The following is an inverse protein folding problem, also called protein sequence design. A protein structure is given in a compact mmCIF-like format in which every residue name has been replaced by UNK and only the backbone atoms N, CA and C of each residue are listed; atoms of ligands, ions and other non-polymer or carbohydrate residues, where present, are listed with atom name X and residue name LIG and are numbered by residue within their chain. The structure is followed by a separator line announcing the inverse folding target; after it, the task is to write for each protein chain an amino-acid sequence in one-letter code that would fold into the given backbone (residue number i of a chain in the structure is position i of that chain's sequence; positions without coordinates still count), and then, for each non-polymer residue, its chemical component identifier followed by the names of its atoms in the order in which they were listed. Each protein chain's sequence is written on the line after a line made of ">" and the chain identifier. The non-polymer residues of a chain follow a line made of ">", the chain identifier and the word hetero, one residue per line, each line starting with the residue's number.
data_IF_190831224548
#
_entry.id   IF_190831224548
#
_cell.length_a   1.000
_cell.length_b   1.000
_cell.length_c   1.000
_cell.angle_alpha   90.00
_cell.angle_beta   90.00
_cell.angle_gamma   90.00
#
_symmetry.space_group_name_H-M   'P 1'
#
loop_
_entity.id
_entity.type
_entity.pdbx_description
1 polymer ?
#
# COMPACT_ATOMS: atom_id res chain seq x y z
N UNK A 1 2.04 -16.17 39.86
CA UNK A 1 1.34 -17.47 39.77
C UNK A 1 0.78 -17.92 40.62
N UNK A 2 -0.46 -17.64 40.83
CA UNK A 2 -1.55 -18.39 41.46
C UNK A 2 -2.74 -18.90 40.61
N UNK A 3 -2.98 -19.78 40.41
CA UNK A 3 -4.34 -20.82 39.72
C UNK A 3 -5.40 -20.19 41.11
N UNK A 4 -6.76 -19.49 40.83
CA UNK A 4 -7.99 -19.94 41.45
C UNK A 4 -8.61 -21.08 40.80
N UNK A 5 -8.41 -22.25 41.09
CA UNK A 5 -9.99 -23.29 41.44
C UNK A 5 -10.61 -22.78 42.17
N UNK A 6 -11.93 -22.68 41.17
CA UNK A 6 -13.10 -22.52 42.59
C UNK A 6 -14.26 -24.02 42.29
N UNK A 7 -14.07 -24.73 43.37
CA UNK A 7 -15.08 -25.60 43.26
C UNK A 7 -15.81 -25.10 44.23
N UNK A 8 -17.22 -25.44 43.27
CA UNK A 8 -18.56 -24.82 44.27
C UNK A 8 -19.38 -26.09 44.92
N UNK A 9 -19.42 -26.47 45.88
CA UNK A 9 -19.84 -27.58 46.51
C UNK A 9 -20.74 -26.80 47.32
N UNK A 10 -22.16 -27.02 46.87
CA UNK A 10 -23.43 -26.52 47.85
C UNK A 10 -23.91 -27.35 48.65
N UNK A 11 -24.14 -27.30 49.35
CA UNK A 11 -24.56 -27.96 50.93
C UNK A 11 -25.64 -28.09 51.10
N UNK A 12 -26.60 -28.79 51.22
CA UNK A 12 -27.70 -29.24 51.38
C UNK A 12 -28.44 -29.05 52.71
N UNK A 13 -29.63 -27.78 53.10
CA UNK A 13 -30.06 -27.89 54.25
C UNK A 13 -31.56 -27.78 54.10
N UNK A 14 -32.28 -29.01 54.48
CA UNK A 14 -33.17 -29.24 55.16
C UNK A 14 -34.30 -27.87 55.27
N UNK A 15 -35.58 -27.63 55.22
CA UNK A 15 -36.72 -27.93 55.50
C UNK A 15 -37.31 -27.02 56.48
N UNK A 16 -38.59 -26.29 56.32
CA UNK A 16 -39.49 -26.09 57.39
C UNK A 16 -40.57 -26.46 56.42
N UNK A 17 -41.67 -27.21 56.93
CA UNK A 17 -42.92 -27.68 56.30
C UNK A 17 -43.71 -27.00 56.90
N UNK A 18 -44.92 -25.98 56.51
CA UNK A 18 -45.79 -25.46 57.32
C UNK A 18 -46.86 -25.79 56.24
N UNK A 19 -47.67 -26.59 56.50
CA UNK A 19 -48.93 -27.18 55.76
C UNK A 19 -50.33 -26.01 56.41
N UNK A 20 -51.08 -25.60 55.18
CA UNK A 20 -52.59 -25.67 55.81
C UNK A 20 -53.09 -25.14 54.01
N UNK A 21 -53.83 -26.42 53.11
CA UNK A 21 -55.07 -26.42 52.76
C UNK A 21 -55.55 -24.70 52.25
N UNK A 22 -55.56 -24.61 50.89
CA UNK A 22 -56.78 -25.15 49.99
C UNK A 22 -56.11 -24.92 48.21
N UNK A 23 -56.77 -25.57 47.67
CA UNK A 23 -57.02 -25.33 45.87
C UNK A 23 -56.00 -24.66 45.01
N UNK A 24 -55.03 -25.28 44.48
CA UNK A 24 -55.01 -25.13 42.83
C UNK A 24 -53.54 -26.20 43.05
N UNK A 25 -53.89 -27.18 42.83
CA UNK A 25 -52.79 -28.02 41.97
C UNK A 25 -52.49 -27.76 40.36
N UNK A 26 -51.72 -26.46 40.09
CA UNK A 26 -51.87 -26.58 38.93
C UNK A 26 -50.51 -27.57 38.50
N UNK A 27 -50.79 -28.94 39.02
CA UNK A 27 -49.38 -29.55 37.97
C UNK A 27 -49.58 -29.03 36.49
N UNK A 28 -48.25 -28.32 36.47
CA UNK A 28 -48.02 -28.04 35.06
C UNK A 28 -47.25 -29.73 34.58
N UNK A 29 -48.37 -30.67 33.74
CA UNK A 29 -48.05 -31.39 33.17
C UNK A 29 -46.89 -30.91 32.13
N UNK A 30 -46.15 -30.92 32.23
CA UNK A 30 -44.75 -30.88 30.84
C UNK A 30 -45.67 -31.57 30.25
N UNK A 31 -46.25 -31.51 29.00
CA UNK A 31 -46.24 -32.68 28.02
C UNK A 31 -45.19 -33.14 26.96
N UNK A 32 -44.75 -34.32 26.70
CA UNK A 32 -43.80 -34.50 25.69
C UNK A 32 -43.77 -32.95 24.89
N UNK A 33 -42.90 -32.07 24.52
CA UNK A 33 -42.59 -31.34 23.33
C UNK A 33 -43.41 -32.14 22.09
N UNK A 34 -44.49 -32.18 21.64
CA UNK A 34 -44.65 -32.50 20.50
C UNK A 34 -43.96 -31.45 19.14
N UNK A 35 -42.98 -31.51 19.22
CA UNK A 35 -42.23 -30.87 17.89
C UNK A 35 -42.65 -31.68 16.85
N UNK A 36 -43.41 -30.84 15.97
CA UNK A 36 -44.03 -31.02 14.80
C UNK A 36 -43.17 -31.02 13.68
N UNK A 37 -42.88 -31.98 12.18
CA UNK A 37 -42.03 -32.29 11.65
C UNK A 37 -41.68 -30.56 10.96
N UNK A 38 -42.73 -29.59 10.87
CA UNK A 38 -42.42 -28.70 10.21
C UNK A 38 -41.53 -27.87 11.13
N UNK A 39 -41.13 -27.80 12.44
CA UNK A 39 -40.80 -27.02 13.58
C UNK A 39 -39.30 -27.93 13.61
N UNK A 40 -39.47 -29.16 13.49
CA UNK A 40 -37.77 -29.35 13.37
C UNK A 40 -37.09 -29.29 11.78
N UNK A 41 -37.58 -29.25 10.64
CA UNK A 41 -36.77 -28.42 9.43
C UNK A 41 -37.15 -27.13 9.28
N UNK A 42 -37.66 -26.47 10.29
CA UNK A 42 -37.26 -24.85 10.55
C UNK A 42 -36.27 -24.51 11.32
N UNK A 43 -35.75 -25.21 12.60
CA UNK A 43 -34.73 -25.56 13.27
C UNK A 43 -33.81 -25.91 12.51
N UNK A 44 -33.96 -26.92 11.54
CA UNK A 44 -32.70 -27.57 11.24
C UNK A 44 -32.27 -26.49 9.70
N UNK A 45 -33.66 -26.06 9.42
CA UNK A 45 -32.62 -25.04 8.21
C UNK A 45 -32.23 -23.62 9.19
N UNK A 46 -32.78 -23.22 10.30
CA UNK A 46 -31.86 -22.08 11.18
C UNK A 46 -30.70 -22.01 11.07
N UNK A 47 -30.02 -23.56 11.87
CA UNK A 47 -29.38 -23.86 12.11
C UNK A 47 -27.91 -24.67 11.19
N UNK A 48 -28.42 -24.91 9.61
CA UNK A 48 -27.51 -25.06 8.57
C UNK A 48 -27.25 -23.78 7.88
N UNK A 49 -28.50 -22.67 7.83
CA UNK A 49 -28.37 -20.94 6.96
C UNK A 49 -27.03 -20.18 8.28
N UNK A 50 -27.04 -20.59 9.85
CA UNK A 50 -26.54 -20.14 10.57
C UNK A 50 -25.09 -20.61 10.31
N UNK A 51 -25.23 -22.03 10.74
CA UNK A 51 -23.48 -22.24 10.37
C UNK A 51 -22.97 -22.32 8.96
N UNK A 52 -23.67 -22.20 7.72
CA UNK A 52 -23.06 -22.08 6.43
C UNK A 52 -22.50 -20.43 6.87
N UNK A 53 -23.34 -19.47 7.02
CA UNK A 53 -22.81 -18.01 7.23
C UNK A 53 -21.50 -18.08 8.01
N UNK A 54 -21.60 -18.88 9.39
CA UNK A 54 -20.50 -18.71 10.25
C UNK A 54 -18.99 -19.19 9.16
N UNK A 55 -19.21 -20.20 8.47
CA UNK A 55 -18.23 -20.95 7.83
C UNK A 55 -18.11 -19.73 6.90
N UNK A 56 -18.73 -19.24 6.02
CA UNK A 56 -18.48 -18.08 4.89
C UNK A 56 -17.51 -17.08 5.71
N UNK A 57 -17.94 -16.55 6.94
CA UNK A 57 -17.69 -15.45 7.43
C UNK A 57 -15.91 -16.16 8.18
N UNK A 58 -15.44 -17.12 8.37
CA UNK A 58 -14.46 -17.93 8.88
C UNK A 58 -13.57 -17.30 7.74
N UNK A 59 -14.37 -18.12 6.57
CA UNK A 59 -13.25 -17.96 5.65
C UNK A 59 -12.84 -17.02 4.72
N UNK A 60 -13.99 -16.21 4.72
CA UNK A 60 -13.98 -14.75 4.57
C UNK A 60 -12.20 -13.91 5.26
N UNK A 61 -12.97 -14.28 6.44
CA UNK A 61 -11.53 -13.42 7.07
C UNK A 61 -10.02 -14.35 6.78
N UNK A 62 -9.86 -15.59 7.15
CA UNK A 62 -9.27 -16.45 6.49
C UNK A 62 -8.56 -16.21 4.97
N UNK A 63 -9.35 -15.61 4.32
CA UNK A 63 -8.74 -15.22 2.99
C UNK A 63 -8.01 -13.93 3.11
N UNK A 64 -8.56 -13.11 3.78
CA UNK A 64 -8.56 -11.59 4.04
C UNK A 64 -7.09 -11.15 4.55
N UNK A 65 -6.80 -12.46 5.46
CA UNK A 65 -5.38 -12.82 6.14
C UNK A 65 -4.62 -13.27 5.39
N UNK A 66 -5.22 -14.49 4.57
CA UNK A 66 -4.08 -14.46 3.36
C UNK A 66 -3.29 -13.71 2.63
N UNK A 67 -4.43 -13.11 1.74
CA UNK A 67 -4.76 -11.56 0.82
C UNK A 67 -3.31 -10.55 1.68
N UNK A 68 -3.50 -9.95 2.79
CA UNK A 68 -3.07 -9.66 3.80
C UNK A 68 -0.98 -9.52 3.60
N UNK A 69 -0.78 -10.89 3.80
CA UNK A 69 0.25 -11.75 3.77
C UNK A 69 0.92 -12.21 2.35
N UNK A 70 -0.11 -12.12 1.25
CA UNK A 70 0.29 -13.09 0.26
C UNK A 70 1.03 -11.27 -0.38
N UNK A 71 -0.14 -10.06 0.07
CA UNK A 71 -0.02 -8.47 -0.76
C UNK A 71 1.33 -8.21 0.18
N UNK A 72 1.67 -8.47 1.64
CA UNK A 72 2.91 -8.33 1.82
C UNK A 72 4.11 -9.25 1.36
N UNK A 73 4.08 -10.38 0.70
CA UNK A 73 4.91 -10.65 0.24
C UNK A 73 5.51 -10.74 -1.62
N UNK A 74 4.27 -10.46 -2.20
CA UNK A 74 4.16 -9.97 -3.60
C UNK A 74 4.68 -8.48 -3.85
N UNK A 75 4.70 -7.54 -2.35
CA UNK A 75 5.07 -6.16 -2.54
C UNK A 75 6.63 -6.77 -1.96
N UNK A 76 7.00 -7.59 -1.69
CA UNK A 76 8.87 -7.68 -0.91
C UNK A 76 9.46 -7.48 -2.29
N UNK A 77 10.44 -6.28 -2.00
CA UNK A 77 11.37 -6.29 -3.15
C UNK A 77 12.19 -7.23 -3.70
N UNK A 78 12.05 -7.71 -4.54
CA UNK A 78 12.83 -8.55 -5.25
C UNK A 78 14.05 -8.10 -6.28
N UNK A 79 15.10 -8.57 -6.23
CA UNK A 79 15.94 -8.18 -6.62
C UNK A 79 16.29 -10.16 -7.76
N UNK A 80 15.97 -9.27 -8.68
CA UNK A 80 16.77 -10.95 -9.62
C UNK A 80 18.07 -10.52 -10.32
N UNK A 81 18.52 -9.29 -10.77
CA UNK A 81 20.06 -8.92 -10.92
C UNK A 81 20.30 -7.71 -10.20
N UNK A 82 21.58 -7.69 -9.39
CA UNK A 82 22.48 -7.39 -8.60
C UNK A 82 22.88 -5.98 -9.31
N UNK A 83 23.50 -6.10 -10.49
CA UNK A 83 23.94 -5.08 -11.38
C UNK A 83 23.27 -3.43 -11.98
N UNK A 84 21.86 -3.78 -11.61
CA UNK A 84 21.18 -3.12 -11.89
C UNK A 84 19.95 -2.71 -11.02
N UNK A 85 19.38 -1.50 -10.92
CA UNK A 85 18.09 -1.07 -9.59
C UNK A 85 17.07 -2.31 -9.89
N UNK A 86 16.44 -2.26 -8.66
CA UNK A 86 15.03 -3.11 -8.19
C UNK A 86 14.22 -2.01 -8.24
N UNK A 87 13.17 -1.84 -8.54
CA UNK A 87 12.19 -0.86 -7.73
C UNK A 87 10.66 -1.32 -7.59
N UNK A 88 10.10 -1.41 -6.43
CA UNK A 88 8.65 -1.56 -6.27
C UNK A 88 7.42 -0.33 -5.10
N UNK A 89 6.84 -0.48 -5.89
CA UNK A 89 5.77 0.83 -5.56
C UNK A 89 5.05 0.19 -4.00
N UNK A 90 5.51 0.68 -2.76
CA UNK A 90 5.06 0.43 -1.77
C UNK A 90 3.62 0.99 -1.20
N UNK A 91 2.83 0.30 -0.53
CA UNK A 91 1.96 -0.11 -0.44
C UNK A 91 1.45 1.34 -0.07
N UNK A 92 0.39 1.96 -0.67
CA UNK A 92 -0.26 3.42 -0.26
C UNK A 92 -1.51 3.46 0.88
N UNK A 93 -0.90 3.63 1.83
CA UNK A 93 -1.63 3.99 2.85
C UNK A 93 -2.96 5.15 3.33
N UNK A 94 -2.56 6.34 1.79
CA UNK A 94 -3.39 7.08 1.82
C UNK A 94 -3.32 7.15 0.35
N UNK A 95 -4.56 8.33 -0.38
CA UNK A 95 -4.66 8.32 -1.98
C UNK A 95 -3.57 8.82 -2.63
N UNK A 96 -2.58 10.05 -1.73
CA UNK A 96 -1.88 11.27 -2.03
C UNK A 96 0.31 10.48 -1.99
N UNK A 97 -0.28 9.32 -1.37
CA UNK A 97 1.18 8.99 -0.74
C UNK A 97 1.44 7.70 -1.88
N UNK A 98 2.64 8.77 -2.64
CA UNK A 98 3.82 7.89 -3.63
C UNK A 98 4.90 7.68 -3.17
N UNK A 99 4.91 6.20 -2.66
CA UNK A 99 6.13 6.01 -1.70
C UNK A 99 6.90 4.55 -3.12
N UNK A 100 8.07 4.57 -3.23
CA UNK A 100 8.78 3.45 -3.87
C UNK A 100 9.76 2.69 -2.83
N UNK A 101 10.19 1.40 -3.00
CA UNK A 101 11.24 0.80 -1.89
C UNK A 101 12.56 0.40 -3.35
N UNK A 102 13.38 0.79 -3.41
CA UNK A 102 14.42 0.87 -4.14
C UNK A 102 15.38 -0.18 -3.45
N UNK A 103 16.25 -0.84 -4.45
CA UNK A 103 17.29 -1.75 -4.40
C UNK A 103 18.55 -1.34 -5.29
N UNK A 104 19.63 0.09 -4.96
CA UNK A 104 20.41 0.25 -5.83
C UNK A 104 21.54 -0.85 -5.12
N UNK A 105 22.30 -0.86 -7.05
CA UNK A 105 23.38 -1.80 -6.80
C UNK A 105 24.55 -1.70 -5.59
N UNK A 106 24.99 -2.61 -4.94
CA UNK A 106 25.73 -2.46 -3.82
C UNK A 106 27.71 -2.17 -4.54
N UNK A 107 27.90 -1.37 -3.70
CA UNK A 107 29.19 -0.50 -4.06
C UNK A 107 30.42 -1.83 -5.25
N UNK A 108 30.52 -2.86 -5.02
CA UNK A 108 31.21 -4.06 -4.93
C UNK A 108 30.70 -4.86 -6.69
N UNK A 109 29.61 -4.32 -6.88
CA UNK A 109 28.59 -4.59 -7.57
C UNK A 109 29.21 -3.74 -8.39
N UNK A 110 29.51 -2.14 -8.53
CA UNK A 110 29.52 -1.35 -9.09
C UNK A 110 30.65 -0.87 -9.53
N UNK A 111 31.86 -1.90 -8.95
CA UNK A 111 32.93 -1.85 -9.09
C UNK A 111 33.26 -2.88 -10.08
N UNK A 112 32.24 -3.99 -10.12
CA UNK A 112 32.40 -4.95 -11.44
C UNK A 112 31.14 -4.68 -12.70
N UNK A 113 30.79 -3.32 -12.83
CA UNK A 113 30.63 -3.40 -14.04
C UNK A 113 28.67 -2.87 -14.15
N UNK A 114 28.59 -3.04 -12.34
CA UNK A 114 27.47 -2.57 -12.51
C UNK A 114 27.08 -1.01 -12.20
N UNK A 115 25.19 -0.68 -12.33
CA UNK A 115 25.15 0.81 -12.71
C UNK A 115 24.99 1.41 -11.10
N UNK A 116 25.58 2.73 -11.29
CA UNK A 116 25.32 3.84 -9.97
C UNK A 116 24.02 4.66 -10.70
N UNK A 117 23.04 5.18 -9.93
CA UNK A 117 21.99 5.76 -10.38
C UNK A 117 21.70 7.03 -9.52
N UNK A 118 21.24 8.00 -10.01
CA UNK A 118 20.85 9.37 -9.98
C UNK A 118 19.46 9.60 -9.25
N UNK A 119 18.72 10.11 -8.55
CA UNK A 119 17.36 10.64 -8.88
C UNK A 119 17.19 12.02 -9.28
N UNK A 120 16.41 12.03 -10.60
CA UNK A 120 16.04 13.19 -11.38
C UNK A 120 14.51 13.77 -11.30
N UNK A 121 14.31 15.22 -10.66
CA UNK A 121 13.41 15.37 -11.10
C UNK A 121 12.90 16.91 -11.92
N UNK A 122 12.34 17.23 -13.18
CA UNK A 122 11.72 17.66 -13.88
C UNK A 122 10.05 18.13 -13.12
N UNK A 123 10.07 19.42 -13.11
CA UNK A 123 8.40 19.80 -13.20
C UNK A 123 7.97 21.08 -14.55
N UNK A 124 9.19 20.90 -15.22
CA UNK A 124 9.20 21.81 -16.59
C UNK A 124 9.62 21.48 -17.67
N UNK A 125 8.93 21.92 -19.18
CA UNK A 125 9.71 21.01 -20.50
C UNK A 125 9.21 19.45 -20.79
N UNK A 126 8.41 19.37 -19.76
CA UNK A 126 8.09 17.68 -20.08
C UNK A 126 7.67 17.49 -21.15
N UNK A 127 7.94 16.23 -22.29
CA UNK A 127 7.29 16.15 -23.50
C UNK A 127 7.57 14.51 -23.44
N UNK A 128 6.22 14.01 -24.06
CA UNK A 128 5.95 12.31 -24.07
C UNK A 128 6.69 11.37 -24.61
N UNK A 129 7.75 10.80 -24.18
CA UNK A 129 8.54 9.73 -24.43
C UNK A 129 9.71 10.40 -24.50
N UNK A 130 10.49 12.15 -24.15
CA UNK A 130 11.47 12.10 -23.76
C UNK A 130 12.10 12.59 -22.64
N UNK A 131 13.20 12.52 -22.44
CA UNK A 131 13.86 13.12 -20.82
C UNK A 131 13.88 14.18 -21.19
N UNK A 132 13.52 15.07 -19.84
CA UNK A 132 14.37 16.77 -19.88
C UNK A 132 15.30 16.82 -19.61
N UNK A 133 15.59 17.88 -20.08
CA UNK A 133 17.27 18.48 -20.11
C UNK A 133 17.15 19.36 -18.69
N UNK A 134 15.93 19.96 -17.87
CA UNK A 134 16.13 21.17 -16.86
C UNK A 134 15.58 20.07 -15.96
N UNK A 135 17.01 19.43 -15.18
CA UNK A 135 16.58 18.51 -14.33
C UNK A 135 16.99 19.22 -12.92
N UNK A 136 16.40 18.40 -11.82
CA UNK A 136 17.14 18.53 -10.40
C UNK A 136 17.37 17.26 -9.85
N UNK A 137 18.97 17.14 -9.97
CA UNK A 137 19.52 15.84 -9.55
C UNK A 137 20.00 15.36 -8.27
N UNK A 138 19.89 14.15 -7.75
CA UNK A 138 20.55 13.73 -6.77
C UNK A 138 21.16 12.37 -6.86
N UNK A 139 22.17 12.03 -6.17
CA UNK A 139 23.13 11.35 -6.41
C UNK A 139 22.79 10.18 -5.33
N UNK A 140 22.14 9.10 -5.50
CA UNK A 140 21.62 8.25 -4.69
C UNK A 140 22.96 7.12 -4.02
N UNK A 141 22.86 6.76 -2.54
CA UNK A 141 23.93 6.01 -1.97
C UNK A 141 23.47 4.70 -2.25
N UNK A 142 24.60 3.70 -1.97
CA UNK A 142 24.53 2.29 -2.78
C UNK A 142 23.22 1.32 -1.29
N UNK A 143 22.72 0.76 -1.85
CA UNK A 143 21.74 -0.53 -0.55
C UNK A 143 20.47 -0.24 -1.11
N UNK A 144 19.57 -0.41 0.21
CA UNK A 144 18.32 -0.48 -0.11
C UNK A 144 17.80 0.79 0.37
N UNK A 145 16.72 1.25 -0.22
CA UNK A 145 16.30 2.97 0.49
C UNK A 145 14.61 3.25 -0.16
N UNK A 146 14.05 4.19 0.83
CA UNK A 146 12.64 4.24 0.35
C UNK A 146 12.77 5.49 -0.09
N UNK A 147 12.15 5.79 -1.45
CA UNK A 147 11.48 6.86 -2.30
C UNK A 147 10.61 7.60 -1.96
N UNK A 148 10.19 8.87 -1.65
CA UNK A 148 8.56 9.09 -1.37
C UNK A 148 8.76 11.12 -2.46
N UNK A 149 7.47 10.87 -2.85
CA UNK A 149 7.86 12.30 -3.68
C UNK A 149 6.31 13.20 -2.99
N UNK A 150 5.90 14.14 -2.47
CA UNK A 150 4.71 15.13 -1.89
C UNK A 150 4.83 15.89 -2.87
N UNK A 151 3.46 16.53 -3.39
CA UNK A 151 2.97 17.72 -3.65
C UNK A 151 1.96 18.62 -2.91
N UNK A 152 2.34 19.73 -2.64
CA UNK A 152 1.74 20.45 -2.26
C UNK A 152 1.07 22.19 -2.82
N UNK A 153 0.28 22.08 -2.12
CA UNK A 153 -0.17 23.66 -2.76
C UNK A 153 -0.15 24.40 -1.59
N UNK A 154 0.60 25.62 -2.09
CA UNK A 154 0.81 26.71 -1.43
C UNK A 154 0.32 27.59 -1.46
N UNK A 155 0.23 29.32 -0.71
CA UNK A 155 0.15 30.43 -0.98
C UNK A 155 0.77 31.17 -2.30
N UNK A 156 1.97 30.72 -2.68
CA UNK A 156 2.63 31.19 -3.46
C UNK A 156 2.36 30.27 -5.15
N UNK A 157 2.40 29.52 -4.74
CA UNK A 157 1.96 28.42 -5.67
C UNK A 157 2.40 26.31 -5.66
N UNK A 158 2.82 25.32 -5.94
CA UNK A 158 2.72 24.25 -6.03
C UNK A 158 4.48 23.89 -5.20
N UNK A 159 3.92 23.47 -4.28
CA UNK A 159 5.94 22.97 -3.64
C UNK A 159 6.03 21.38 -4.36
N UNK A 160 7.20 21.02 -5.05
CA UNK A 160 7.19 19.44 -5.08
C UNK A 160 8.06 19.08 -4.48
N UNK A 161 8.23 18.12 -3.21
CA UNK A 161 9.60 17.39 -2.76
C UNK A 161 9.33 15.96 -2.48
N UNK A 162 10.65 15.86 -2.82
CA UNK A 162 11.48 14.15 -3.11
C UNK A 162 11.97 13.98 -1.73
N UNK A 163 11.92 13.03 -0.54
CA UNK A 163 12.21 12.53 0.54
C UNK A 163 13.13 11.22 0.03
N UNK A 164 14.01 10.77 0.17
CA UNK A 164 14.75 10.10 0.60
C UNK A 164 15.33 9.31 2.21
N UNK A 165 14.60 7.94 2.30
CA UNK A 165 14.90 7.34 3.60
C UNK A 165 13.98 8.78 4.27
N UNK A 166 13.11 9.20 4.28
CA UNK A 166 12.26 10.29 5.21
C UNK A 166 13.12 11.69 5.30
N UNK A 167 14.23 12.10 4.36
CA UNK A 167 14.81 13.11 4.57
C UNK A 167 14.78 13.87 3.19
N UNK A 168 14.50 15.27 3.12
CA UNK A 168 13.96 16.28 1.63
C UNK A 168 15.33 15.88 1.15
N UNK A 169 15.41 15.37 0.03
CA UNK A 169 16.66 15.71 -0.94
C UNK A 169 16.45 16.39 -2.48
N UNK A 170 15.41 16.86 -2.45
CA UNK A 170 15.05 17.92 -3.74
C UNK A 170 13.74 18.61 -3.06
N UNK A 171 14.04 20.16 -3.49
CA UNK A 171 12.79 20.69 -3.54
C UNK A 171 12.69 21.76 -4.35
N UNK A 172 11.42 21.67 -5.38
CA UNK A 172 11.18 22.63 -6.12
C UNK A 172 9.66 23.35 -6.30
N UNK A 173 9.89 24.83 -6.26
CA UNK A 173 9.14 25.22 -5.92
C UNK A 173 8.26 25.71 -7.40
N UNK A 174 6.81 25.88 -7.61
CA UNK A 174 6.63 26.22 -9.03
C UNK A 174 5.37 27.74 -8.39
N UNK A 175 5.10 28.38 -9.12
CA UNK A 175 4.30 29.55 -9.35
C UNK A 175 2.60 28.66 -9.39
N UNK A 176 1.60 29.67 -9.20
CA UNK A 176 -0.05 29.47 -9.14
C UNK A 176 -0.27 29.30 -10.83
N UNK A 177 0.70 29.89 -12.01
CA UNK A 177 0.24 29.77 -13.25
C UNK A 177 0.60 28.42 -13.49
N UNK A 178 1.37 28.06 -12.87
CA UNK A 178 2.17 26.05 -13.25
C UNK A 178 1.03 25.58 -13.05
N UNK A 179 -0.13 25.40 -12.14
CA UNK A 179 -1.04 24.57 -12.08
C UNK A 179 -2.58 25.27 -13.24
N UNK A 180 -2.49 26.13 -13.84
CA UNK A 180 -3.38 26.66 -14.34
C UNK A 180 -4.01 25.91 -15.77
N UNK A 181 -3.36 24.78 -16.25
CA UNK A 181 -3.97 24.07 -16.96
C UNK A 181 -4.94 22.76 -16.15
N UNK A 182 -6.02 23.10 -16.95
CA UNK A 182 -7.28 22.10 -16.00
C UNK A 182 -6.28 20.61 -16.96
N UNK A 183 -6.12 19.30 -16.08
CA UNK A 183 -6.45 18.66 -16.49
C UNK A 183 -4.95 18.08 -16.14
N UNK A 184 -5.20 16.89 -15.06
CA UNK A 184 -3.94 15.66 -14.87
C UNK A 184 -3.82 14.71 -15.86
N UNK A 185 -2.95 14.24 -16.70
CA UNK A 185 -2.74 12.76 -17.37
C UNK A 185 -1.45 12.64 -17.07
N UNK A 186 -1.51 11.07 -16.12
CA UNK A 186 -0.06 10.36 -15.88
C UNK A 186 -0.02 9.24 -15.22
N UNK A 187 1.19 8.75 -15.18
CA UNK A 187 0.98 7.51 -15.20
C UNK A 187 1.58 7.63 -13.68
N UNK A 188 1.08 6.01 -12.70
CA UNK A 188 1.64 6.31 -11.67
C UNK A 188 2.25 5.11 -11.82
N UNK A 189 3.70 5.29 -11.72
CA UNK A 189 5.05 4.46 -12.24
C UNK A 189 4.54 3.17 -11.51
N UNK A 190 5.14 1.82 -12.29
CA UNK A 190 5.15 0.63 -11.23
C UNK A 190 3.94 0.37 -10.05
N UNK A 191 2.93 -0.55 -11.32
CA UNK A 191 1.76 -1.19 -9.54
C UNK A 191 2.11 -2.56 -9.18
N UNK A 192 2.63 -3.06 -8.14
CA UNK A 192 2.38 -4.02 -7.33
C UNK A 192 3.28 -4.62 -7.00
N UNK A 193 4.52 -5.00 -8.23
CA UNK A 193 5.57 -6.31 -8.59
C UNK A 193 6.52 -4.99 -8.90
N UNK A 194 7.86 -6.34 -7.92
CA UNK A 194 8.88 -5.79 -8.56
C UNK A 194 9.57 -5.44 -9.83
N UNK A 195 9.74 -4.41 -9.98
CA UNK A 195 10.83 -3.92 -11.42
C UNK A 195 11.82 -3.79 -11.26
N UNK A 196 12.75 -4.21 -12.52
CA UNK A 196 14.28 -4.39 -12.52
C UNK A 196 14.26 -3.71 -14.54
N UNK A 197 15.00 -3.11 -14.69
CA UNK A 197 15.49 -2.61 -16.27
C UNK A 197 16.32 -3.35 -16.79
N UNK A 198 15.40 -3.63 -18.29
CA UNK A 198 16.22 -4.89 -18.98
C UNK A 198 18.12 -4.70 -18.70
N UNK A 199 18.83 -3.05 -18.84
CA UNK A 199 20.45 -3.13 -19.10
C UNK A 199 20.20 -2.55 -17.67
N UNK A 200 21.93 -2.25 -17.73
CA UNK A 200 22.32 -1.04 -16.95
C UNK A 200 22.50 0.28 -17.12
N UNK A 201 22.12 0.69 -18.49
CA UNK A 201 21.86 1.47 -18.95
C UNK A 201 20.72 2.46 -18.96
N UNK A 202 19.66 1.62 -18.74
CA UNK A 202 18.05 1.98 -19.05
C UNK A 202 18.05 2.97 -17.87
N UNK A 203 17.11 4.03 -17.95
CA UNK A 203 16.41 4.64 -16.75
C UNK A 203 15.18 4.29 -16.29
N UNK A 204 14.77 4.56 -15.15
CA UNK A 204 13.86 3.69 -14.65
C UNK A 204 12.43 5.18 -13.99
N UNK A 205 11.78 5.51 -14.67
CA UNK A 205 10.65 5.99 -13.95
C UNK A 205 9.57 5.65 -13.03
N UNK A 206 9.95 6.45 -12.32
CA UNK A 206 8.97 6.37 -10.78
C UNK A 206 7.79 7.21 -10.87
N UNK A 207 7.92 8.12 -11.67
CA UNK A 207 6.68 8.76 -11.38
C UNK A 207 6.44 10.09 -12.75
N UNK A 208 5.50 10.05 -13.27
CA UNK A 208 4.84 11.13 -14.08
C UNK A 208 3.87 11.61 -14.03
N UNK A 209 3.54 13.42 -13.98
CA UNK A 209 2.30 13.50 -13.93
C UNK A 209 2.52 14.59 -15.27
N UNK A 210 1.67 14.68 -16.22
CA UNK A 210 1.50 15.80 -17.31
C UNK A 210 0.61 17.05 -16.77
N UNK A 211 0.36 18.14 -17.26
CA UNK A 211 -0.58 19.14 -17.23
C UNK A 211 -1.17 19.18 -18.32
N UNK A 212 -2.20 18.73 -18.71
CA UNK A 212 -2.80 18.98 -19.91
C UNK A 212 -4.11 20.29 -20.27
N UNK A 213 -4.17 21.05 -21.00
CA UNK A 213 -5.34 22.15 -21.00
C UNK A 213 -6.26 21.16 -21.15
N UNK A 214 -7.52 21.03 -21.04
CA UNK A 214 -8.75 20.93 -21.49
C UNK A 214 -9.33 21.17 -22.79
N UNK A 215 -8.73 22.22 -23.31
CA UNK A 215 -9.07 22.33 -24.98
C UNK A 215 -8.21 21.36 -25.90
N UNK A 216 -7.19 20.52 -25.69
CA UNK A 216 -6.73 20.00 -26.47
C UNK A 216 -7.17 18.54 -26.91
N UNK A 217 -8.06 17.70 -27.51
CA UNK A 217 -8.06 16.81 -27.91
C UNK A 217 -6.55 16.22 -28.26
N UNK A 218 -6.46 15.02 -27.54
CA UNK A 218 -5.00 14.01 -27.95
C UNK A 218 -3.69 14.47 -27.80
N UNK A 219 -2.77 14.45 -26.88
CA UNK A 219 -1.80 14.56 -26.43
C UNK A 219 -0.59 14.57 -27.79
N UNK A 220 -0.13 16.04 -28.42
CA UNK A 220 1.01 16.02 -29.09
C UNK A 220 2.14 15.22 -28.53
N UNK A 221 2.75 14.30 -28.98
CA UNK A 221 4.36 13.49 -28.28
C UNK A 221 5.15 15.18 -28.29
N UNK A 222 5.15 16.07 -28.85
CA UNK A 222 5.65 17.60 -29.67
C UNK A 222 5.75 18.40 -28.94
N UNK A 223 4.62 18.84 -27.73
CA UNK A 223 4.38 19.94 -27.01
C UNK A 223 4.98 19.94 -25.78
N UNK A 224 5.53 20.36 -25.15
CA UNK A 224 6.43 20.96 -23.41
C UNK A 224 5.38 21.34 -22.77
N UNK A 225 5.09 20.55 -21.61
CA UNK A 225 4.01 20.30 -20.66
C UNK A 225 5.18 20.73 -18.91
N UNK A 226 3.80 21.72 -18.49
CA UNK A 226 4.38 21.34 -17.27
C UNK A 226 3.69 20.51 -16.39
N UNK A 227 3.94 19.94 -15.12
CA UNK A 227 3.69 18.54 -14.35
C UNK A 227 4.89 18.08 -13.95
N UNK A 228 5.17 16.83 -13.64
CA UNK A 228 6.18 16.47 -12.60
C UNK A 228 6.27 15.11 -13.18
N UNK A 229 7.81 14.82 -13.42
CA UNK A 229 8.71 13.87 -13.80
C UNK A 229 9.44 13.31 -12.83
N UNK A 230 9.48 12.10 -12.02
CA UNK A 230 10.57 11.86 -11.32
C UNK A 230 10.92 10.30 -11.96
N UNK A 231 12.34 10.05 -12.19
CA UNK A 231 12.82 8.98 -12.58
C UNK A 231 14.42 8.83 -12.01
N UNK A 232 14.72 7.20 -11.87
CA UNK A 232 16.43 7.01 -11.80
C UNK A 232 17.08 7.11 -12.64
N UNK A 233 18.04 7.34 -13.39
CA UNK A 233 18.89 7.78 -14.15
C UNK A 233 20.44 7.26 -14.07
N UNK A 234 20.92 6.03 -14.54
CA UNK A 234 22.31 5.47 -14.43
C UNK A 234 23.47 6.53 -14.78
N UNK A 235 24.48 6.40 -13.60
CA UNK A 235 25.14 7.61 -14.00
C UNK A 235 26.75 6.53 -14.51
N UNK A 236 26.77 7.77 -15.67
CA UNK A 236 27.83 7.15 -16.47
C UNK A 236 29.28 7.22 -15.49
N UNK A 237 30.18 6.33 -16.24
CA UNK A 237 31.44 6.47 -15.22
C UNK A 237 32.44 7.79 -14.74
N UNK A 238 32.20 8.96 -15.86
CA UNK A 238 32.45 9.87 -15.67
C UNK A 238 32.45 10.74 -14.54
N UNK A 239 30.81 10.48 -14.28
CA UNK A 239 30.10 11.23 -12.87
C UNK A 239 30.74 10.79 -11.20
N UNK A 240 31.10 9.12 -11.75
CA UNK A 240 31.27 8.36 -10.46
C UNK A 240 32.35 8.89 -9.34
N UNK A 241 33.77 9.53 -10.34
CA UNK A 241 34.89 10.32 -9.82
C UNK A 241 35.07 11.56 -9.33
N UNK A 242 33.73 12.25 -9.82
CA UNK A 242 33.53 13.63 -9.31
C UNK A 242 33.12 14.03 -7.76
N UNK A 243 33.08 13.36 -7.26
CA UNK A 243 32.34 13.43 -5.91
C UNK A 243 33.61 13.21 -4.94
N UNK A 244 34.48 14.77 -4.57
CA UNK A 244 35.61 14.91 -3.81
C UNK A 244 34.72 15.32 -2.45
N UNK A 245 36.08 14.09 -1.76
CA UNK A 245 36.49 14.13 -0.34
C UNK A 245 36.31 15.67 0.44
#
# INVERSE_FOLDING_TARGET
>A
MNDSNVDFEIDTSESHRSETRYGLECRVRRGPLQWNLKTLILLALLCASWFCYYRLRHDNERMRSAIQVMRAESKALVVLHADRVAVVSAPKTWSDEKKWNVALPSKETIGNGGAAYKLCLATNGLQFGSMPSEVTEFALPHGRHAIEIKKRETKDGFEVRVLFDDQEVIKVNQLHAWGAERGESGSDGYESQSFQPGSTEESVELYGIYLTDDKMPAITKTSQHNGVLLWLEPMREAEHLGGKL
#
